data_IF_431671255823
#
_entry.id   IF_431671255823
#
_cell.length_a   1.000
_cell.length_b   1.000
_cell.length_c   1.000
_cell.angle_alpha   90.00
_cell.angle_beta   90.00
_cell.angle_gamma   90.00
#
_symmetry.space_group_name_H-M   'P 1'
#
loop_
_entity.id
_entity.type
_entity.pdbx_description
1 polymer ?
#
# COMPACT_ATOMS: atom_id res chain seq x y z
N UNK A 1 -12.55 51.13 -23.44
CA UNK A 1 -13.93 50.82 -23.83
C UNK A 1 -13.93 49.28 -24.29
N UNK A 2 -13.67 49.17 -25.16
CA UNK A 2 -13.72 47.16 -26.14
C UNK A 2 -12.69 46.82 -25.48
N UNK A 3 -11.17 46.95 -24.97
CA UNK A 3 -10.26 46.14 -24.57
C UNK A 3 -10.65 45.96 -22.95
N UNK A 4 -11.45 46.62 -22.42
CA UNK A 4 -12.32 46.31 -20.56
C UNK A 4 -13.16 45.36 -20.97
N UNK A 5 -13.50 45.48 -22.07
CA UNK A 5 -14.82 44.49 -22.02
C UNK A 5 -14.54 43.05 -22.26
N UNK A 6 -12.98 42.70 -23.40
CA UNK A 6 -13.27 41.68 -23.88
C UNK A 6 -12.21 40.58 -22.11
N UNK A 7 -11.35 41.97 -21.60
CA UNK A 7 -11.11 40.94 -20.03
C UNK A 7 -11.84 40.50 -19.35
N UNK A 8 -13.29 40.51 -18.66
CA UNK A 8 -14.58 40.31 -18.17
C UNK A 8 -15.13 39.45 -18.78
N UNK A 9 -14.41 38.87 -20.17
CA UNK A 9 -14.96 37.55 -20.31
C UNK A 9 -14.66 36.48 -20.81
N UNK A 10 -13.27 36.14 -19.74
CA UNK A 10 -12.24 35.13 -19.88
C UNK A 10 -12.08 35.05 -18.30
N UNK A 11 -12.78 35.04 -17.49
CA UNK A 11 -12.55 34.34 -16.23
C UNK A 11 -13.23 33.03 -16.87
N UNK A 12 -12.29 31.38 -16.62
CA UNK A 12 -12.82 30.50 -16.62
C UNK A 12 -14.00 29.94 -15.57
N UNK A 13 -14.81 29.33 -15.83
CA UNK A 13 -16.10 28.73 -15.23
C UNK A 13 -15.04 27.72 -14.83
N UNK A 14 -14.67 27.53 -13.46
CA UNK A 14 -14.54 26.36 -12.95
C UNK A 14 -15.78 25.83 -12.85
N UNK A 15 -16.46 25.02 -13.64
CA UNK A 15 -17.19 23.91 -13.48
C UNK A 15 -16.82 23.16 -12.28
N UNK A 16 -16.82 23.36 -11.05
CA UNK A 16 -16.21 22.22 -10.30
C UNK A 16 -17.39 21.73 -10.14
N UNK A 17 -17.13 20.47 -10.93
CA UNK A 17 -17.52 18.77 -10.59
C UNK A 17 -17.20 18.55 -9.40
N UNK A 18 -18.36 18.91 -8.48
CA UNK A 18 -18.54 18.22 -7.11
C UNK A 18 -18.48 16.71 -7.88
N UNK A 19 -17.45 15.76 -7.27
CA UNK A 19 -17.54 14.72 -7.59
C UNK A 19 -18.44 14.32 -5.88
N UNK A 20 -20.08 14.61 -5.96
CA UNK A 20 -20.29 13.69 -5.15
C UNK A 20 -20.42 12.53 -5.01
N UNK A 21 -19.41 11.81 -3.82
CA UNK A 21 -19.38 10.49 -3.69
C UNK A 21 -20.43 9.73 -3.84
N UNK A 22 -20.87 8.61 -4.88
CA UNK A 22 -21.60 7.74 -5.00
C UNK A 22 -22.57 6.93 -3.99
N UNK A 23 -23.93 7.31 -3.77
CA UNK A 23 -24.22 5.99 -2.72
C UNK A 23 -23.66 4.42 -2.42
N UNK A 24 -22.94 4.30 -3.34
CA UNK A 24 -22.01 3.33 -3.83
C UNK A 24 -20.27 3.08 -2.94
N UNK A 25 -20.05 4.03 -3.68
CA UNK A 25 -18.81 4.86 -2.83
C UNK A 25 -18.67 4.77 -1.32
N UNK A 26 -19.57 5.02 -0.98
CA UNK A 26 -20.20 5.64 0.34
C UNK A 26 -20.24 4.61 1.13
N UNK A 27 -20.94 3.53 0.32
CA UNK A 27 -21.42 2.22 1.20
C UNK A 27 -19.79 1.26 1.40
N UNK A 28 -19.11 1.06 0.23
CA UNK A 28 -17.93 0.85 -0.14
C UNK A 28 -16.59 1.30 1.12
N UNK A 29 -16.59 2.49 1.45
CA UNK A 29 -16.17 3.24 2.35
C UNK A 29 -16.17 2.76 4.05
N UNK A 30 -17.77 2.81 3.85
CA UNK A 30 -18.29 2.00 5.22
C UNK A 30 -18.21 0.80 5.64
N UNK A 31 -18.31 -0.49 4.30
CA UNK A 31 -18.10 -1.51 4.66
C UNK A 31 -16.74 -1.83 5.01
N UNK A 32 -15.38 -1.44 4.25
CA UNK A 32 -14.34 -1.56 4.50
C UNK A 32 -13.88 -0.94 6.02
N UNK A 33 -14.31 -0.09 6.14
CA UNK A 33 -14.31 0.70 7.65
C UNK A 33 -14.58 -0.45 8.69
N UNK A 34 -16.20 -1.07 8.53
CA UNK A 34 -16.93 -1.90 9.43
C UNK A 34 -15.85 -3.09 9.74
N UNK A 35 -15.38 -3.63 8.66
CA UNK A 35 -14.55 -4.93 8.82
C UNK A 35 -13.37 -4.29 9.54
N UNK A 36 -12.52 -3.25 9.55
CA UNK A 36 -11.16 -3.02 10.22
C UNK A 36 -11.72 -2.86 11.90
N UNK A 37 -13.16 -2.16 11.62
CA UNK A 37 -13.65 -1.71 13.76
C UNK A 37 -13.89 -3.70 13.82
N UNK A 38 -14.58 -4.56 13.03
CA UNK A 38 -14.94 -5.66 13.75
C UNK A 38 -13.64 -6.44 13.92
N UNK A 39 -12.66 -6.37 13.39
CA UNK A 39 -11.44 -6.92 13.87
C UNK A 39 -10.21 -6.47 14.72
N UNK A 40 -11.12 -5.18 15.30
CA UNK A 40 -10.62 -4.37 16.24
C UNK A 40 -9.28 -3.38 16.23
N UNK A 41 -9.63 -3.11 14.98
CA UNK A 41 -8.31 -2.06 14.29
C UNK A 41 -8.68 -0.70 14.87
N UNK A 42 -8.03 0.38 15.25
CA UNK A 42 -8.72 1.67 15.71
C UNK A 42 -8.53 2.20 14.10
N UNK A 43 -9.71 3.10 13.69
CA UNK A 43 -9.63 4.13 12.77
C UNK A 43 -10.10 5.33 13.63
N UNK A 44 -9.42 6.34 13.21
CA UNK A 44 -9.77 8.16 13.98
C UNK A 44 -10.77 8.03 13.19
N UNK A 45 -11.15 8.52 12.03
CA UNK A 45 -12.32 9.05 11.56
C UNK A 45 -13.21 7.75 10.29
N UNK A 46 -13.63 6.82 11.32
CA UNK A 46 -14.56 5.83 10.30
C UNK A 46 -15.57 6.54 9.41
N UNK A 47 -15.42 5.96 8.24
CA UNK A 47 -17.03 6.64 6.97
C UNK A 47 -18.36 6.43 8.24
N UNK A 48 -19.15 6.81 7.93
CA UNK A 48 -20.54 7.40 7.76
C UNK A 48 -21.30 6.18 8.11
N UNK A 49 -21.87 5.41 8.67
CA UNK A 49 -22.85 4.08 8.57
C UNK A 49 -21.94 2.87 8.84
N UNK A 50 -20.46 3.11 9.14
CA UNK A 50 -19.41 1.93 9.12
C UNK A 50 -19.74 1.28 10.97
N UNK A 51 -20.17 1.98 11.65
CA UNK A 51 -20.39 1.29 13.18
C UNK A 51 -21.50 0.70 12.79
N UNK A 52 -22.89 1.21 12.01
CA UNK A 52 -24.07 0.40 11.71
C UNK A 52 -23.61 -1.09 11.54
N UNK A 53 -22.77 -1.24 10.37
CA UNK A 53 -22.19 -2.28 9.52
C UNK A 53 -21.34 -3.57 10.27
N UNK A 54 -21.06 -3.18 11.70
CA UNK A 54 -20.18 -4.21 12.10
C UNK A 54 -20.68 -5.30 12.84
N UNK A 55 -22.20 -5.53 12.81
CA UNK A 55 -22.51 -6.62 12.87
C UNK A 55 -22.85 -7.77 11.76
N UNK A 56 -22.59 -7.11 10.42
CA UNK A 56 -22.79 -7.57 9.58
C UNK A 56 -21.85 -8.63 9.70
N UNK A 57 -22.27 -10.15 8.87
CA UNK A 57 -21.25 -10.86 8.15
C UNK A 57 -20.64 -11.00 6.70
N UNK A 58 -19.17 -11.44 6.67
CA UNK A 58 -19.29 -11.18 5.04
C UNK A 58 -20.36 -11.49 4.40
N UNK A 59 -20.88 -13.09 4.34
CA UNK A 59 -22.02 -13.22 3.36
C UNK A 59 -23.03 -12.25 3.46
N UNK A 60 -23.72 -10.96 4.20
CA UNK A 60 -24.69 -10.12 3.86
C UNK A 60 -23.95 -9.02 3.31
N UNK A 61 -22.70 -8.62 3.55
CA UNK A 61 -22.23 -8.00 2.72
C UNK A 61 -22.20 -8.34 1.34
N UNK A 62 -21.62 -9.57 1.03
CA UNK A 62 -22.00 -10.13 -0.15
C UNK A 62 -22.65 -9.88 -1.16
N UNK A 63 -24.01 -10.34 -0.20
CA UNK A 63 -25.11 -10.00 -0.94
C UNK A 63 -25.52 -8.52 -1.10
N UNK A 64 -25.10 -7.85 -0.39
CA UNK A 64 -25.49 -6.45 -0.66
C UNK A 64 -24.70 -6.03 -2.07
N UNK A 65 -23.06 -6.14 -1.93
CA UNK A 65 -22.10 -6.12 -3.56
C UNK A 65 -22.67 -6.82 -4.56
N UNK A 66 -23.39 -8.13 -4.48
CA UNK A 66 -24.34 -8.73 -5.51
C UNK A 66 -25.69 -7.98 -6.28
N UNK A 67 -26.33 -7.40 -5.22
CA UNK A 67 -27.36 -6.14 -5.27
C UNK A 67 -26.82 -4.83 -6.09
N UNK A 68 -26.06 -4.41 -5.51
CA UNK A 68 -25.05 -2.97 -6.52
C UNK A 68 -24.49 -3.44 -7.81
N UNK A 69 -23.91 -4.47 -8.12
CA UNK A 69 -23.14 -5.23 -9.41
C UNK A 69 -24.62 -5.45 -10.04
N UNK A 70 -26.35 -5.19 -9.93
CA UNK A 70 -26.87 -5.27 -10.76
C UNK A 70 -27.66 -7.25 -10.67
N UNK A 71 -26.96 -7.73 -9.70
CA UNK A 71 -27.81 -9.01 -9.51
C UNK A 71 -29.17 -8.41 -9.19
N UNK A 72 -29.99 -10.16 -9.54
CA UNK A 72 -31.32 -9.49 -9.11
C UNK A 72 -31.41 -10.50 -7.48
N UNK A 73 -32.62 -9.38 -6.81
CA UNK A 73 -32.38 -10.00 -4.95
C UNK A 73 -33.56 -11.25 -5.10
N UNK A 74 -34.06 -11.45 -6.21
CA UNK A 74 -34.78 -12.84 -5.88
C UNK A 74 -33.79 -13.95 -5.94
N UNK A 75 -34.28 -14.22 -4.65
CA UNK A 75 -33.28 -15.30 -4.23
C UNK A 75 -32.32 -15.46 -3.61
N UNK A 76 -31.48 -14.19 -3.82
CA UNK A 76 -30.01 -14.26 -3.41
C UNK A 76 -29.92 -14.22 -1.49
N UNK A 77 -31.42 -14.37 -0.44
CA UNK A 77 -30.67 -14.27 0.89
C UNK A 77 -31.48 -15.94 1.09
N UNK A 78 -32.02 -16.88 0.28
CA UNK A 78 -32.20 -18.12 0.17
C UNK A 78 -31.24 -18.89 -0.25
N UNK A 79 -30.19 -18.36 -0.75
CA UNK A 79 -28.94 -19.16 -1.39
C UNK A 79 -28.13 -19.78 -0.49
N UNK A 80 -27.61 -20.68 -0.60
CA UNK A 80 -26.47 -21.58 0.07
C UNK A 80 -25.20 -20.51 0.06
N UNK A 81 -24.72 -20.64 0.97
CA UNK A 81 -23.21 -19.96 0.64
C UNK A 81 -21.98 -20.37 0.15
N UNK A 82 -22.35 -21.40 -0.40
CA UNK A 82 -21.63 -22.07 -1.80
C UNK A 82 -21.76 -21.43 -2.60
N UNK A 83 -23.30 -21.32 -2.83
CA UNK A 83 -23.70 -20.74 -4.55
C UNK A 83 -23.71 -18.96 -4.63
N UNK A 84 -23.56 -18.82 -3.12
CA UNK A 84 -23.22 -17.14 -3.04
C UNK A 84 -21.73 -17.29 -3.42
N UNK A 85 -20.88 -18.13 -2.87
CA UNK A 85 -19.26 -17.95 -2.85
C UNK A 85 -19.00 -18.21 -4.57
N UNK A 86 -19.67 -19.40 -5.09
CA UNK A 86 -19.44 -19.16 -6.80
C UNK A 86 -20.05 -17.90 -7.40
N UNK A 87 -20.84 -17.45 -7.19
CA UNK A 87 -20.97 -15.93 -7.92
C UNK A 87 -20.42 -14.92 -7.64
N UNK A 88 -19.84 -14.91 -6.37
CA UNK A 88 -18.47 -13.81 -5.95
C UNK A 88 -17.21 -14.28 -7.04
N UNK A 89 -16.82 -15.67 -6.79
CA UNK A 89 -15.69 -15.99 -7.25
C UNK A 89 -15.75 -15.22 -8.78
N UNK A 90 -16.87 -15.20 -9.57
CA UNK A 90 -16.88 -14.79 -11.02
C UNK A 90 -16.59 -13.44 -10.80
N UNK A 91 -17.18 -12.55 -9.87
CA UNK A 91 -16.94 -11.59 -9.62
C UNK A 91 -15.42 -10.70 -9.37
N UNK A 92 -14.54 -11.86 -9.11
CA UNK A 92 -13.17 -11.96 -9.17
C UNK A 92 -12.19 -11.36 -9.83
N UNK A 93 -13.07 -12.07 -11.44
CA UNK A 93 -12.47 -11.76 -12.56
C UNK A 93 -12.99 -10.29 -13.28
N UNK A 94 -13.76 -9.44 -12.77
CA UNK A 94 -14.41 -8.23 -12.71
C UNK A 94 -13.49 -7.12 -11.94
N UNK A 95 -13.21 -6.35 -12.29
CA UNK A 95 -11.99 -4.88 -11.40
C UNK A 95 -13.08 -4.40 -10.52
N UNK A 96 -14.28 -4.29 -11.37
CA UNK A 96 -15.58 -3.33 -11.18
C UNK A 96 -16.52 -3.79 -10.02
N UNK A 97 -16.24 -4.92 -9.36
CA UNK A 97 -16.95 -5.39 -8.60
C UNK A 97 -17.05 -5.44 -7.40
N UNK A 98 -18.21 -5.06 -6.44
CA UNK A 98 -18.01 -4.16 -5.44
C UNK A 98 -17.26 -5.33 -4.01
N UNK A 99 -17.57 -6.34 -4.01
CA UNK A 99 -17.23 -7.24 -2.79
C UNK A 99 -15.32 -7.24 -3.13
N UNK A 100 -14.97 -7.78 -4.06
CA UNK A 100 -13.54 -7.83 -4.52
C UNK A 100 -12.54 -6.33 -4.09
N UNK A 101 -13.27 -5.16 -4.04
CA UNK A 101 -12.83 -4.20 -4.38
C UNK A 101 -12.67 -3.98 -2.60
N UNK A 102 -13.96 -3.97 -1.95
CA UNK A 102 -13.88 -3.62 -0.24
C UNK A 102 -13.17 -4.93 0.23
N UNK A 103 -12.70 -5.49 0.00
CA UNK A 103 -11.91 -6.92 0.29
C UNK A 103 -10.90 -6.17 0.31
N UNK A 104 -9.79 -5.79 -0.49
CA UNK A 104 -8.82 -5.35 -1.60
C UNK A 104 -8.30 -4.27 -0.58
N UNK A 105 -9.47 -2.95 -0.13
CA UNK A 105 -9.05 -1.91 0.43
C UNK A 105 -8.79 -2.21 1.84
N UNK A 106 -9.83 -3.28 2.14
CA UNK A 106 -9.65 -3.70 3.51
C UNK A 106 -8.52 -4.24 3.37
N UNK A 107 -7.81 -5.70 3.16
CA UNK A 107 -6.36 -5.92 3.03
C UNK A 107 -4.94 -4.75 3.12
N UNK A 108 -5.25 -3.89 2.30
CA UNK A 108 -4.34 -2.78 1.87
C UNK A 108 -4.45 -1.65 3.26
N UNK A 109 -5.44 -1.55 4.28
CA UNK A 109 -6.04 -0.92 5.19
C UNK A 109 -5.07 -1.50 6.38
N UNK A 110 -5.53 -2.73 6.75
CA UNK A 110 -4.92 -3.94 7.25
C UNK A 110 -3.63 -4.12 6.64
N UNK A 111 -2.88 -4.13 6.15
CA UNK A 111 -1.61 -3.94 5.89
C UNK A 111 -0.61 -2.66 6.60
N UNK A 112 -1.07 -1.20 5.64
CA UNK A 112 -1.09 -0.30 6.32
C UNK A 112 -0.68 -0.09 7.89
N UNK A 113 -1.68 -0.36 8.47
CA UNK A 113 -1.49 -0.61 9.92
C UNK A 113 -0.53 -1.87 10.65
N UNK A 114 -0.47 -2.49 10.02
CA UNK A 114 0.48 -4.05 10.46
C UNK A 114 2.12 -3.06 10.34
N UNK A 115 2.13 -2.03 9.49
CA UNK A 115 3.41 -1.91 8.54
C UNK A 115 3.87 -0.56 9.96
N UNK A 116 2.89 0.34 10.35
CA UNK A 116 2.84 1.40 11.49
C UNK A 116 3.71 0.83 12.53
N UNK A 117 3.16 -0.41 13.30
CA UNK A 117 3.52 -1.08 14.17
C UNK A 117 4.45 -1.79 14.85
N UNK A 118 5.22 -2.01 13.42
CA UNK A 118 6.47 -2.55 13.65
C UNK A 118 7.98 -1.54 13.70
N UNK A 119 8.27 -1.29 15.11
CA UNK A 119 9.39 -0.65 15.59
C UNK A 119 11.10 -1.13 14.26
N UNK A 120 11.41 -0.06 14.04
CA UNK A 120 12.90 -0.59 13.22
C UNK A 120 13.60 0.47 13.82
N UNK A 121 14.55 0.02 13.29
CA UNK A 121 15.88 0.93 14.16
C UNK A 121 16.71 1.34 12.74
N UNK A 122 16.40 0.49 11.67
CA UNK A 122 17.58 1.00 10.60
C UNK A 122 17.34 2.32 9.81
N UNK A 123 15.78 3.21 10.22
CA UNK A 123 15.39 4.33 9.30
C UNK A 123 16.34 5.41 10.01
N UNK A 124 16.73 5.04 11.08
CA UNK A 124 17.67 6.21 11.78
C UNK A 124 18.84 6.37 11.38
N UNK A 125 19.14 5.17 10.62
CA UNK A 125 20.83 5.71 10.07
C UNK A 125 21.00 5.60 8.61
N UNK A 126 19.78 5.10 7.64
CA UNK A 126 19.65 4.67 6.31
C UNK A 126 19.01 6.07 5.43
N UNK A 127 19.28 5.61 4.31
CA UNK A 127 18.41 7.18 3.51
C UNK A 127 17.69 6.40 2.51
N UNK A 128 16.03 6.46 2.09
CA UNK A 128 15.62 6.22 1.42
C UNK A 128 16.31 6.37 0.16
N UNK A 129 16.56 5.37 -0.91
CA UNK A 129 16.63 5.76 -2.55
C UNK A 129 15.98 5.21 -3.16
N UNK A 130 16.43 6.05 -4.77
CA UNK A 130 15.41 5.27 -5.70
C UNK A 130 16.06 4.73 -7.03
N UNK A 131 16.14 3.36 -7.41
CA UNK A 131 16.65 2.81 -8.64
C UNK A 131 15.71 2.95 -9.66
N UNK A 132 16.09 3.53 -10.89
CA UNK A 132 14.90 3.38 -12.13
C UNK A 132 14.91 2.26 -13.00
N UNK A 133 15.42 1.14 -12.68
CA UNK A 133 15.76 -0.37 -13.16
C UNK A 133 15.90 -1.16 -12.12
N UNK A 134 15.84 -2.91 -12.84
CA UNK A 134 16.30 -3.80 -11.76
C UNK A 134 17.86 -4.23 -12.17
N UNK A 135 18.59 -3.37 -12.77
CA UNK A 135 20.04 -3.62 -13.08
C UNK A 135 20.89 -3.39 -12.25
N UNK A 136 22.36 -4.00 -11.91
CA UNK A 136 23.05 -3.80 -11.18
C UNK A 136 23.13 -1.79 -11.38
N UNK A 137 23.86 -1.00 -10.21
CA UNK A 137 23.95 -0.12 -10.52
C UNK A 137 25.47 0.12 -9.70
N UNK A 138 26.57 0.64 -10.25
CA UNK A 138 27.52 0.75 -9.53
C UNK A 138 27.88 2.44 -9.34
N UNK A 139 28.14 2.30 -7.38
CA UNK A 139 28.47 3.61 -6.79
C UNK A 139 30.11 4.10 -7.16
N UNK A 140 30.13 4.90 -7.73
CA UNK A 140 31.25 6.09 -7.95
C UNK A 140 31.45 6.92 -6.48
N UNK A 141 31.94 6.44 -5.58
CA UNK A 141 32.69 7.01 -4.94
C UNK A 141 34.41 7.41 -5.04
N UNK A 142 34.64 8.67 -5.01
CA UNK A 142 35.85 9.34 -5.12
C UNK A 142 36.20 9.23 -3.69
N UNK A 143 36.94 7.73 -3.05
CA UNK A 143 37.69 7.48 -1.60
C UNK A 143 38.34 9.13 -1.64
N UNK A 144 38.42 9.80 -1.01
CA UNK A 144 38.70 11.15 -0.72
C UNK A 144 40.21 10.71 -0.40
N UNK A 145 41.20 11.54 -0.31
CA UNK A 145 42.50 11.08 -0.07
C UNK A 145 42.89 10.38 1.21
N UNK A 146 43.23 9.10 0.98
CA UNK A 146 43.62 8.31 2.57
C UNK A 146 45.18 8.54 2.94
N UNK A 147 45.02 9.90 3.62
CA UNK A 147 46.59 9.84 4.01
C UNK A 147 46.37 11.45 4.51
N UNK A 148 47.67 11.52 5.55
CA UNK A 148 47.68 12.54 6.43
C UNK A 148 48.45 13.36 4.91
N UNK A 149 48.68 14.99 5.23
CA UNK A 149 49.48 15.61 4.61
C UNK A 149 50.66 15.73 5.09
N UNK A 150 51.67 15.53 3.97
CA UNK A 150 53.42 14.84 4.06
C UNK A 150 54.08 16.33 4.45
N UNK A 151 54.77 16.28 5.61
CA UNK A 151 55.63 17.61 5.35
C UNK A 151 56.49 17.92 3.98
N UNK A 152 56.75 19.10 3.56
CA UNK A 152 57.21 19.08 2.24
C UNK A 152 58.32 20.01 2.36
N UNK A 153 59.87 19.64 2.60
CA UNK A 153 61.10 20.79 3.16
C UNK A 153 61.21 21.88 2.05
N UNK A 154 61.87 22.62 2.58
CA UNK A 154 61.99 23.70 1.48
C UNK A 154 62.21 23.12 0.19
N UNK A 155 61.79 23.05 -1.28
CA UNK A 155 62.67 23.08 -2.48
C UNK A 155 62.37 21.65 -2.45
N UNK A 156 61.44 21.26 -1.89
CA UNK A 156 61.00 19.67 -2.26
C UNK A 156 59.88 19.28 -2.83
N UNK A 157 59.77 18.26 -3.76
CA UNK A 157 58.49 17.73 -4.80
C UNK A 157 57.74 17.25 -3.87
N UNK A 158 56.37 18.03 -4.41
CA UNK A 158 54.62 17.58 -4.22
C UNK A 158 54.64 16.23 -4.90
N UNK A 159 54.39 14.90 -3.68
CA UNK A 159 54.47 13.62 -4.23
C UNK A 159 52.62 13.75 -4.78
N UNK A 160 52.46 13.47 -5.60
CA UNK A 160 51.27 12.97 -6.67
C UNK A 160 50.29 12.14 -5.16
N UNK A 161 48.92 12.45 -4.76
CA UNK A 161 48.08 11.45 -4.63
C UNK A 161 47.53 10.36 -5.57
N UNK A 162 47.26 9.06 -5.33
CA UNK A 162 47.08 7.86 -6.17
C UNK A 162 45.40 7.76 -5.37
N UNK A 163 44.60 7.69 -6.17
CA UNK A 163 43.27 7.76 -5.68
C UNK A 163 43.01 6.07 -5.90
N UNK A 164 43.04 5.27 -5.41
CA UNK A 164 42.24 3.58 -4.91
C UNK A 164 41.10 3.66 -5.75
N UNK A 165 40.72 3.38 -6.84
CA UNK A 165 39.23 2.82 -7.19
C UNK A 165 39.29 1.51 -5.86
N UNK A 166 38.52 1.76 -4.60
CA UNK A 166 38.02 0.76 -4.14
C UNK A 166 36.77 0.42 -4.79
N UNK A 167 36.43 -0.91 -5.19
CA UNK A 167 35.15 -1.97 -5.40
C UNK A 167 34.31 -1.00 -4.88
N UNK A 168 33.36 -0.87 -5.30
CA UNK A 168 32.79 0.06 -4.40
C UNK A 168 31.16 -0.67 -4.04
N UNK A 169 29.89 -0.87 -3.17
CA UNK A 169 29.06 -1.86 -3.05
C UNK A 169 28.17 -1.42 -4.23
N UNK A 170 28.06 -2.59 -5.04
CA UNK A 170 26.58 -2.65 -5.92
C UNK A 170 24.92 -2.42 -5.48
N UNK A 171 24.33 -1.91 -5.95
CA UNK A 171 22.79 -1.67 -5.67
C UNK A 171 22.10 -2.48 -6.44
N UNK A 172 20.99 -3.27 -6.27
CA UNK A 172 20.11 -3.58 -7.12
C UNK A 172 19.39 -3.93 -6.61
N UNK A 173 17.64 -3.37 -7.26
CA UNK A 173 16.58 -3.78 -6.75
C UNK A 173 16.38 -5.28 -6.67
N UNK A 174 15.74 -5.84 -5.75
CA UNK A 174 14.71 -7.40 -5.52
C UNK A 174 13.49 -6.97 -5.38
N UNK A 175 12.93 -8.22 -5.75
CA UNK A 175 10.99 -7.75 -5.33
C UNK A 175 11.02 -9.05 -4.43
N UNK A 176 10.08 -8.62 -3.30
CA UNK A 176 10.02 -9.41 -2.67
C UNK A 176 8.50 -9.49 -2.22
N UNK A 177 7.59 -10.98 -2.07
CA UNK A 177 6.41 -11.15 -2.13
C UNK A 177 5.51 -12.11 -1.29
N UNK A 178 4.61 -12.15 -0.83
CA UNK A 178 3.64 -13.56 -0.63
C UNK A 178 2.76 -13.33 -1.27
N UNK A 179 1.98 -14.38 -1.28
CA UNK A 179 0.44 -14.16 -1.76
C UNK A 179 -0.29 -15.26 -0.51
N UNK A 180 -1.70 -14.84 -0.63
CA UNK A 180 -2.36 -14.98 0.33
C UNK A 180 -3.73 -15.54 -0.35
N UNK A 181 -4.96 -16.15 -0.15
CA UNK A 181 -5.87 -16.49 -0.75
C UNK A 181 -7.39 -16.68 0.15
N UNK A 182 -7.85 -16.11 -0.03
CA UNK A 182 -9.34 -16.53 0.56
C UNK A 182 -10.02 -17.76 0.36
N UNK A 183 -9.74 -18.50 1.12
CA UNK A 183 -10.67 -20.05 1.23
C UNK A 183 -12.05 -19.84 0.90
N UNK A 184 -12.74 -20.23 0.59
CA UNK A 184 -14.09 -21.12 0.82
C UNK A 184 -14.48 -20.76 2.47
N UNK A 185 -13.83 -21.85 2.94
CA UNK A 185 -13.82 -21.56 4.04
C UNK A 185 -13.85 -20.67 4.45
N UNK A 186 -12.89 -20.10 4.66
CA UNK A 186 -13.20 -18.50 5.29
C UNK A 186 -13.84 -17.70 5.30
N UNK A 187 -14.46 -17.73 4.17
CA UNK A 187 -15.82 -16.83 3.62
C UNK A 187 -17.06 -17.84 4.70
N UNK A 188 -17.12 -18.80 4.20
CA UNK A 188 -18.58 -19.69 4.98
C UNK A 188 -18.46 -19.62 6.55
N UNK A 189 -17.21 -19.64 6.63
CA UNK A 189 -16.96 -19.54 8.41
C UNK A 189 -17.00 -18.13 9.33
N UNK A 190 -17.22 -16.88 8.26
CA UNK A 190 -17.34 -15.67 8.31
C UNK A 190 -15.59 -15.23 9.02
N UNK A 191 -14.29 -15.83 8.73
CA UNK A 191 -13.33 -15.81 9.12
C UNK A 191 -12.48 -14.42 8.44
N UNK A 192 -12.95 -13.28 9.31
CA UNK A 192 -12.54 -11.79 9.31
C UNK A 192 -11.37 -11.83 9.67
N UNK A 193 -10.69 -12.44 10.28
CA UNK A 193 -9.18 -12.60 10.85
C UNK A 193 -8.57 -12.80 9.92
N UNK A 194 -8.67 -14.09 8.65
CA UNK A 194 -7.95 -13.84 7.46
C UNK A 194 -7.66 -12.54 6.32
N UNK A 195 -8.72 -12.07 6.69
CA UNK A 195 -8.70 -10.73 5.56
C UNK A 195 -7.94 -9.60 6.24
N UNK A 196 -7.91 -9.69 8.15
CA UNK A 196 -7.11 -8.33 8.46
C UNK A 196 -6.13 -8.08 9.47
N UNK A 197 -6.01 -9.71 10.03
CA UNK A 197 -4.82 -10.03 11.07
C UNK A 197 -3.53 -10.30 9.66
N UNK A 198 -3.54 -11.38 8.89
CA UNK A 198 -2.92 -11.72 8.12
C UNK A 198 -2.09 -10.72 7.03
N UNK A 199 -2.69 -9.93 6.71
CA UNK A 199 -1.82 -8.50 5.64
C UNK A 199 -1.03 -7.77 6.97
N UNK A 200 -1.59 -7.85 8.09
CA UNK A 200 -0.88 -7.21 9.06
C UNK A 200 0.47 -7.87 9.70
N UNK A 201 0.46 -9.31 9.54
CA UNK A 201 1.39 -9.97 9.99
C UNK A 201 2.35 -10.58 8.84
N UNK A 202 2.02 -10.16 7.45
CA UNK A 202 2.70 -9.86 6.28
C UNK A 202 3.48 -8.76 6.37
N UNK A 203 2.59 -7.65 6.60
CA UNK A 203 3.40 -6.36 7.19
C UNK A 203 4.20 -6.00 8.14
N UNK A 204 4.29 -6.79 9.17
CA UNK A 204 5.42 -7.22 10.31
C UNK A 204 6.59 -7.67 9.43
N UNK A 205 6.27 -8.76 8.83
CA UNK A 205 7.36 -9.60 8.18
C UNK A 205 8.16 -9.30 7.04
N UNK A 206 7.47 -8.06 6.11
CA UNK A 206 8.04 -7.32 5.38
C UNK A 206 9.40 -6.48 5.97
N UNK A 207 8.79 -5.49 6.82
CA UNK A 207 9.64 -4.69 7.99
C UNK A 207 10.87 -5.53 8.31
N UNK A 208 10.77 -6.55 9.04
CA UNK A 208 11.24 -7.83 9.49
C UNK A 208 12.57 -8.19 8.76
N UNK A 209 11.93 -8.89 7.25
CA UNK A 209 12.84 -8.40 6.20
C UNK A 209 14.12 -7.66 6.18
N UNK A 210 13.72 -6.64 5.73
CA UNK A 210 14.25 -4.92 4.99
C UNK A 210 15.11 -4.94 6.47
N UNK A 211 14.48 -5.14 7.75
CA UNK A 211 15.66 -4.73 9.18
C UNK A 211 16.37 -5.53 9.02
N UNK A 212 16.45 -7.04 8.76
CA UNK A 212 17.43 -8.23 8.52
C UNK A 212 18.89 -7.95 7.72
N UNK A 213 18.10 -7.47 6.21
CA UNK A 213 18.68 -7.49 5.00
C UNK A 213 20.06 -6.05 5.51
N UNK A 214 19.09 -4.53 5.72
CA UNK A 214 20.09 -3.58 6.17
C UNK A 214 21.02 -3.65 7.27
N UNK A 215 21.01 -4.77 8.08
CA UNK A 215 21.65 -5.33 9.46
C UNK A 215 23.01 -6.03 8.50
N UNK A 216 22.61 -6.87 7.84
CA UNK A 216 23.52 -8.35 6.98
C UNK A 216 24.31 -7.10 6.25
N UNK A 217 24.21 -6.12 6.05
CA UNK A 217 25.40 -5.28 4.86
C UNK A 217 26.54 -5.11 5.60
N UNK A 218 25.83 -4.62 7.22
CA UNK A 218 27.29 -4.11 8.34
C UNK A 218 27.96 -5.06 8.97
N UNK A 219 27.35 -6.42 9.29
CA UNK A 219 28.08 -7.40 9.59
C UNK A 219 28.88 -8.54 8.48
#
# INVERSE_FOLDING_TARGET
AVIEHMRQASAPVHTGVSVGDSAEDKFRRAAVDSLLLKAGLQIENPADGARQMIGMRMRDLAIECLQMDGTSERGLNRRNSDELYSLLSRGFYNPEAAFPAILDQTIEKAYREGHKKVAVTFDRFTKKGSLPDFKTHDNYYVAGPVGEFLEVPENGELKHDVFTDDKLPQRKLKTYGRQFTLSRKAFIDDDISLVTSLPARYAAAARKTINKQVFQILV
#
